data_IF_754586255904
#
_entry.id   IF_754586255904
#
_cell.length_a   1.000
_cell.length_b   1.000
_cell.length_c   1.000
_cell.angle_alpha   90.00
_cell.angle_beta   90.00
_cell.angle_gamma   90.00
#
_symmetry.space_group_name_H-M   'P 1'
#
loop_
_entity.id
_entity.type
_entity.pdbx_description
1 polymer ?
#
# COMPACT_ATOMS: atom_id res chain seq x y z
N UNK A 1 -2.87 -42.21 15.08
CA UNK A 1 -4.07 -41.36 15.65
C UNK A 1 -4.43 -40.21 14.99
N UNK A 2 -5.54 -40.26 14.80
CA UNK A 2 -6.28 -39.05 13.71
C UNK A 2 -6.65 -38.60 14.82
N UNK A 3 -6.27 -36.59 14.98
CA UNK A 3 -7.05 -36.09 15.24
C UNK A 3 -7.70 -34.90 14.08
N UNK A 4 -8.49 -34.87 14.24
CA UNK A 4 -10.20 -34.84 13.40
C UNK A 4 -10.14 -33.40 13.63
N UNK A 5 -10.26 -32.30 13.39
CA UNK A 5 -10.07 -30.40 13.53
C UNK A 5 -10.96 -31.06 13.47
N UNK A 6 -12.67 -30.74 14.27
CA UNK A 6 -13.53 -30.17 14.11
C UNK A 6 -14.09 -28.92 13.94
N UNK A 7 -15.01 -28.56 12.77
CA UNK A 7 -15.43 -27.39 12.40
C UNK A 7 -16.38 -27.05 13.17
N UNK A 8 -16.06 -26.25 13.88
CA UNK A 8 -16.87 -25.32 15.23
C UNK A 8 -17.78 -24.22 14.04
N UNK A 9 -19.07 -24.86 13.63
CA UNK A 9 -20.18 -23.58 12.91
C UNK A 9 -20.49 -22.99 13.87
N UNK A 10 -20.41 -21.89 14.02
CA UNK A 10 -21.00 -21.12 15.54
C UNK A 10 -22.19 -19.87 14.23
N UNK A 11 -23.22 -20.87 14.04
CA UNK A 11 -24.71 -19.47 13.61
C UNK A 11 -24.66 -18.97 15.27
N UNK A 12 -24.49 -17.75 15.11
CA UNK A 12 -25.21 -16.66 15.45
C UNK A 12 -26.46 -15.76 14.99
N UNK A 13 -27.76 -15.86 16.09
CA UNK A 13 -28.56 -15.57 15.49
C UNK A 13 -28.93 -14.23 15.62
N UNK A 14 -29.66 -13.46 14.38
CA UNK A 14 -30.70 -12.79 14.73
C UNK A 14 -30.58 -11.94 16.03
N UNK A 15 -30.76 -10.52 15.91
CA UNK A 15 -31.88 -9.58 16.53
C UNK A 15 -32.27 -8.03 15.96
N UNK A 16 -33.02 -7.75 15.64
CA UNK A 16 -33.68 -6.27 15.15
C UNK A 16 -33.72 -5.27 15.88
N UNK A 17 -33.15 -3.72 15.40
CA UNK A 17 -34.29 -2.86 15.50
C UNK A 17 -33.05 -1.41 16.26
N UNK A 18 -32.59 -0.49 16.35
CA UNK A 18 -31.97 0.97 16.05
C UNK A 18 -32.58 1.68 17.14
N UNK A 19 -31.52 2.76 17.23
CA UNK A 19 -31.75 4.24 17.75
C UNK A 19 -30.23 5.02 17.07
N UNK A 20 -31.11 6.52 16.95
CA UNK A 20 -30.62 7.84 15.86
C UNK A 20 -29.74 8.54 17.24
N UNK A 21 -28.76 8.60 17.25
CA UNK A 21 -28.23 9.43 18.04
C UNK A 21 -27.27 10.34 17.89
N UNK A 22 -27.01 11.74 17.16
CA UNK A 22 -26.17 12.73 16.69
C UNK A 22 -25.25 13.04 17.90
N UNK A 23 -24.35 12.90 17.90
CA UNK A 23 -23.47 13.31 18.53
C UNK A 23 -21.89 14.47 18.62
N UNK A 24 -22.00 15.78 17.85
CA UNK A 24 -20.89 16.40 17.73
C UNK A 24 -19.87 16.60 18.59
N UNK A 25 -18.62 16.36 17.83
CA UNK A 25 -16.89 16.88 18.46
C UNK A 25 -16.24 17.67 17.50
N UNK A 26 -16.30 19.30 17.78
CA UNK A 26 -15.83 19.98 17.01
C UNK A 26 -14.10 19.38 17.71
N UNK A 27 -13.26 19.00 16.55
CA UNK A 27 -11.91 18.66 16.21
C UNK A 27 -11.33 19.83 15.50
N UNK A 28 -10.78 20.87 16.42
CA UNK A 28 -9.90 21.82 15.24
C UNK A 28 -8.45 21.39 16.07
N UNK A 29 -7.65 21.06 15.00
CA UNK A 29 -6.49 20.98 15.51
C UNK A 29 -5.51 19.86 13.55
N UNK A 30 -4.23 20.90 13.14
CA UNK A 30 -3.44 20.13 12.93
C UNK A 30 -3.63 19.70 10.84
N UNK A 31 -3.13 20.58 10.69
CA UNK A 31 -2.85 20.04 9.09
C UNK A 31 -1.30 20.27 9.03
N UNK A 32 -1.13 18.60 9.50
CA UNK A 32 0.47 17.57 9.00
C UNK A 32 -0.08 16.31 8.38
N UNK A 33 1.04 17.06 7.49
CA UNK A 33 1.23 16.36 5.87
C UNK A 33 0.98 14.69 5.88
N UNK A 34 -0.45 13.93 6.31
CA UNK A 34 -0.51 12.47 5.92
C UNK A 34 -0.70 12.65 4.44
N UNK A 35 -0.21 11.48 3.69
CA UNK A 35 -0.88 10.91 2.82
C UNK A 35 -2.67 10.45 3.13
N UNK A 36 -3.05 11.42 2.31
CA UNK A 36 -4.48 10.52 2.76
C UNK A 36 -4.75 9.14 2.52
N UNK A 37 -5.37 8.48 3.57
CA UNK A 37 -4.25 6.56 3.73
C UNK A 37 -5.74 6.34 3.97
N UNK A 38 -6.95 6.38 3.10
CA UNK A 38 -8.03 5.72 3.37
C UNK A 38 -8.08 4.21 3.36
N UNK A 39 -8.01 3.86 4.82
CA UNK A 39 -8.01 2.04 5.12
C UNK A 39 -9.70 1.46 5.09
N UNK A 40 -10.30 1.20 3.70
CA UNK A 40 -11.13 0.56 3.42
C UNK A 40 -10.98 -0.54 2.36
N UNK A 41 -11.15 -1.69 3.43
CA UNK A 41 -11.48 -3.04 2.41
C UNK A 41 -13.24 -2.61 1.04
N UNK A 42 -13.01 -1.96 0.18
CA UNK A 42 -14.09 -1.45 -0.78
C UNK A 42 -13.46 -1.64 -2.09
N UNK A 43 -14.28 -2.77 -3.15
CA UNK A 43 -14.22 -2.16 -4.19
C UNK A 43 -15.20 -0.51 -4.91
N UNK A 44 -13.84 0.19 -4.88
CA UNK A 44 -14.19 1.99 -4.98
C UNK A 44 -12.95 2.47 -6.07
N UNK A 45 -13.79 2.58 -7.24
CA UNK A 45 -13.25 3.66 -8.11
C UNK A 45 -13.59 5.24 -7.60
N UNK A 46 -12.60 5.62 -7.06
CA UNK A 46 -12.04 6.88 -6.40
C UNK A 46 -10.39 7.12 -6.83
N UNK A 47 -10.56 8.30 -7.83
CA UNK A 47 -9.43 9.13 -8.30
C UNK A 47 -8.85 9.88 -7.32
N UNK A 48 -7.62 9.36 -6.38
CA UNK A 48 -7.03 10.12 -5.41
C UNK A 48 -5.22 10.57 -5.73
N UNK A 49 -5.12 11.52 -6.43
CA UNK A 49 -3.77 12.26 -6.45
C UNK A 49 -2.76 11.11 -7.24
N UNK A 50 -2.94 10.37 -7.85
CA UNK A 50 -1.94 9.67 -8.70
C UNK A 50 -2.88 10.17 -10.03
N UNK A 51 -1.97 10.71 -11.31
CA UNK A 51 -2.34 10.82 -12.34
C UNK A 51 -2.74 9.40 -12.41
N UNK A 52 -4.37 9.12 -12.84
CA UNK A 52 -5.11 7.92 -13.43
C UNK A 52 -4.38 7.63 -14.59
N UNK A 53 -3.49 7.75 -14.89
CA UNK A 53 -2.82 7.64 -16.09
C UNK A 53 -1.73 6.13 -15.92
N UNK A 54 -1.13 5.65 -15.15
CA UNK A 54 -0.45 4.72 -14.04
C UNK A 54 -1.40 4.15 -12.83
N UNK A 55 -1.58 2.78 -13.06
CA UNK A 55 -2.13 2.27 -12.05
C UNK A 55 -1.89 1.01 -11.56
N UNK A 56 -1.64 0.84 -10.28
CA UNK A 56 -1.05 -0.13 -9.52
C UNK A 56 -1.69 -1.80 -9.42
N UNK A 57 -1.16 -2.90 -10.13
CA UNK A 57 -2.02 -3.30 -10.40
C UNK A 57 -1.99 -5.11 -8.61
N UNK A 58 -0.39 -5.06 -8.66
CA UNK A 58 -0.01 -5.52 -7.46
C UNK A 58 0.98 -4.69 -7.00
N UNK A 59 1.32 -5.02 -5.44
CA UNK A 59 2.25 -4.93 -4.95
C UNK A 59 2.36 -5.54 -3.47
N UNK A 60 3.77 -5.89 -3.05
CA UNK A 60 3.96 -6.68 -1.52
C UNK A 60 5.22 -6.66 -0.77
N UNK A 61 5.46 -6.23 0.31
CA UNK A 61 6.65 -5.62 1.11
C UNK A 61 7.52 -7.25 0.92
N UNK A 62 8.79 -7.15 0.61
CA UNK A 62 9.86 -8.61 0.21
C UNK A 62 10.81 -8.34 1.41
N UNK A 63 10.92 -9.64 1.86
CA UNK A 63 12.11 -9.27 2.78
C UNK A 63 13.02 -10.63 2.28
N UNK A 64 14.46 -10.50 2.11
CA UNK A 64 15.36 -11.26 1.73
C UNK A 64 16.47 -11.27 3.45
N UNK A 65 17.06 -12.55 3.45
CA UNK A 65 17.51 -12.90 4.75
C UNK A 65 17.11 -12.49 6.19
N UNK A 66 15.57 -12.60 6.11
CA UNK A 66 14.78 -11.82 7.46
C UNK A 66 15.39 -13.04 8.79
N UNK A 67 15.59 -11.70 9.94
CA UNK A 67 16.06 -12.13 11.14
C UNK A 67 18.23 -12.37 10.86
N UNK A 68 18.61 -11.98 9.98
CA UNK A 68 20.08 -11.50 9.78
C UNK A 68 20.92 -10.68 9.55
N UNK A 69 21.90 -10.39 9.90
CA UNK A 69 22.43 -9.10 9.79
C UNK A 69 22.69 -8.77 8.20
N UNK A 70 22.13 -8.76 7.50
CA UNK A 70 22.26 -8.73 6.04
C UNK A 70 20.49 -8.65 5.06
N UNK A 71 20.17 -8.61 6.44
CA UNK A 71 17.67 -8.46 5.87
C UNK A 71 18.02 -7.32 5.04
N UNK A 72 17.43 -7.48 4.06
CA UNK A 72 16.95 -6.44 3.03
C UNK A 72 15.49 -6.45 2.98
N UNK A 73 15.12 -5.49 2.96
CA UNK A 73 13.58 -5.09 2.58
C UNK A 73 13.22 -4.26 1.15
N UNK A 74 12.33 -4.74 0.47
CA UNK A 74 11.47 -4.03 -1.09
C UNK A 74 10.14 -4.56 -0.94
N UNK A 75 9.72 -3.35 -1.95
CA UNK A 75 8.30 -3.26 -2.33
C UNK A 75 8.46 -3.40 -3.49
N UNK A 76 7.83 -4.85 -3.93
CA UNK A 76 8.20 -5.31 -5.64
C UNK A 76 6.54 -5.69 -5.91
N UNK A 77 5.96 -5.06 -7.44
CA UNK A 77 5.20 -4.57 -7.72
C UNK A 77 4.64 -4.69 -9.33
N UNK A 78 4.10 -4.50 -10.21
CA UNK A 78 3.30 -4.26 -10.88
C UNK A 78 2.59 -3.42 -10.98
N UNK A 79 2.68 -2.21 -12.22
CA UNK A 79 1.83 -1.36 -12.56
C UNK A 79 1.80 -1.07 -14.42
N UNK A 80 0.30 -0.62 -14.74
CA UNK A 80 -0.08 -0.50 -15.77
C UNK A 80 -0.31 0.66 -16.57
N UNK A 81 0.06 1.12 -17.86
CA UNK A 81 -0.28 2.51 -18.16
C UNK A 81 -2.01 2.60 -18.87
N UNK A 82 -2.55 3.16 -18.33
CA UNK A 82 -4.03 2.81 -18.43
C UNK A 82 -4.51 4.10 -18.83
N UNK A 83 -4.01 5.21 -19.38
CA UNK A 83 -4.32 6.68 -20.09
C UNK A 83 -4.06 6.35 -21.16
N UNK A 84 -4.08 5.27 -22.63
CA UNK A 84 -4.66 5.04 -23.98
C UNK A 84 -3.55 5.61 -24.51
N UNK A 85 -2.39 5.96 -24.20
CA UNK A 85 -1.55 6.90 -24.71
C UNK A 85 -0.21 6.29 -24.08
N UNK A 86 1.46 6.32 -24.84
CA UNK A 86 2.11 6.10 -24.41
C UNK A 86 2.48 6.98 -23.73
N UNK A 87 3.42 6.89 -22.49
CA UNK A 87 4.04 7.74 -21.22
C UNK A 87 5.23 7.39 -21.63
N UNK A 88 5.82 9.12 -21.64
CA UNK A 88 6.99 9.27 -21.53
C UNK A 88 8.12 8.60 -20.31
N UNK A 89 7.00 9.06 -19.24
CA UNK A 89 7.72 8.77 -18.10
C UNK A 89 6.81 8.51 -17.15
N UNK A 90 6.86 7.15 -15.86
CA UNK A 90 5.93 6.63 -15.16
C UNK A 90 6.88 6.50 -14.10
N UNK A 91 6.22 6.42 -12.72
CA UNK A 91 7.11 6.73 -11.73
C UNK A 91 6.16 5.51 -10.76
N UNK A 92 6.56 5.04 -9.32
CA UNK A 92 6.26 4.45 -8.12
C UNK A 92 6.99 5.43 -7.49
N UNK A 93 6.40 5.40 -6.15
CA UNK A 93 7.11 5.94 -5.11
C UNK A 93 6.40 4.98 -3.99
N UNK A 94 7.40 5.03 -2.93
CA UNK A 94 7.00 4.25 -1.95
C UNK A 94 7.60 4.71 -0.57
N UNK A 95 6.80 4.84 0.02
CA UNK A 95 7.50 5.37 1.69
C UNK A 95 7.50 4.08 2.63
N UNK A 96 8.57 4.30 3.62
CA UNK A 96 8.87 2.52 4.58
C UNK A 96 8.67 3.65 5.61
N UNK A 97 7.93 2.44 6.55
CA UNK A 97 7.97 3.04 8.08
C UNK A 97 8.12 2.34 9.13
N UNK A 98 8.76 2.84 10.11
CA UNK A 98 8.75 1.96 11.58
C UNK A 98 7.83 2.51 12.45
N UNK A 99 6.97 1.30 12.31
CA UNK A 99 5.84 1.56 13.06
C UNK A 99 4.92 2.66 12.41
N UNK A 100 4.65 3.34 13.27
CA UNK A 100 3.91 4.79 12.84
C UNK A 100 4.85 6.07 12.06
N UNK A 101 6.31 6.01 12.32
CA UNK A 101 7.30 7.11 11.87
C UNK A 101 8.03 6.42 11.08
N UNK A 102 7.77 7.96 9.85
CA UNK A 102 8.26 7.74 8.10
C UNK A 102 9.74 7.12 8.26
N UNK A 103 10.71 6.59 8.06
CA UNK A 103 11.89 6.06 8.08
C UNK A 103 12.58 6.84 6.86
N UNK A 104 12.24 6.24 5.33
CA UNK A 104 12.54 7.12 4.46
C UNK A 104 11.59 6.82 3.62
N UNK A 105 11.59 7.32 1.91
CA UNK A 105 10.83 7.57 0.71
C UNK A 105 11.58 7.05 -0.38
N UNK A 106 11.53 5.94 -1.48
CA UNK A 106 12.44 5.61 -2.93
C UNK A 106 11.20 6.05 -3.69
N UNK A 107 11.64 5.62 -4.82
CA UNK A 107 10.66 5.65 -6.12
C UNK A 107 12.04 4.82 -7.25
N UNK A 108 11.33 3.93 -7.85
CA UNK A 108 11.56 3.46 -8.99
C UNK A 108 10.75 3.90 -10.39
N UNK A 109 11.35 4.00 -11.31
CA UNK A 109 10.39 4.76 -12.34
C UNK A 109 10.78 3.92 -13.79
N UNK A 110 9.81 4.21 -15.47
CA UNK A 110 10.31 3.82 -16.20
C UNK A 110 10.00 5.01 -17.22
N UNK A 111 10.67 4.98 -18.42
CA UNK A 111 10.57 5.81 -19.70
C UNK A 111 9.51 5.30 -21.20
N UNK A 112 9.18 5.76 -21.55
CA UNK A 112 8.44 4.88 -22.93
C UNK A 112 7.31 4.25 -22.65
N UNK A 113 6.41 3.81 -21.60
CA UNK A 113 5.24 2.70 -21.19
C UNK A 113 4.15 3.05 -22.65
N UNK A 114 4.23 1.62 -22.83
CA UNK A 114 3.34 1.45 -24.27
C UNK A 114 2.16 2.00 -23.27
N UNK A 115 1.28 2.23 -23.86
CA UNK A 115 -0.23 2.68 -23.69
C UNK A 115 -1.47 0.36 -23.62
N UNK A 116 -1.37 0.34 -21.94
CA UNK A 116 -1.79 -1.12 -21.57
C UNK A 116 -0.46 -1.90 -21.43
N UNK A 117 0.45 -1.15 -21.21
CA UNK A 117 1.64 -2.31 -21.00
C UNK A 117 2.10 -1.91 -19.78
N UNK A 118 2.45 -3.12 -19.15
CA UNK A 118 2.72 -3.52 -17.98
C UNK A 118 4.14 -3.32 -17.55
N UNK A 119 4.60 -2.74 -16.16
CA UNK A 119 6.05 -2.15 -15.82
C UNK A 119 5.90 -3.18 -14.66
N UNK A 120 7.24 -3.95 -14.69
CA UNK A 120 7.57 -4.68 -13.16
C UNK A 120 8.64 -3.52 -12.22
N UNK A 121 8.17 -3.44 -11.04
CA UNK A 121 9.03 -2.36 -10.29
C UNK A 121 9.57 -3.13 -9.07
N UNK A 122 10.72 -2.69 -8.50
CA UNK A 122 11.24 -2.84 -7.44
C UNK A 122 11.90 -1.58 -6.72
N UNK A 123 11.32 -1.00 -5.28
CA UNK A 123 11.96 0.05 -4.82
C UNK A 123 12.39 -0.84 -3.64
N UNK A 124 13.71 -0.84 -3.42
CA UNK A 124 14.17 -1.38 -2.15
C UNK A 124 14.73 0.19 -0.83
N UNK A 125 14.30 -0.64 0.29
CA UNK A 125 15.07 0.38 1.23
C UNK A 125 16.84 0.01 1.33
N UNK A 126 17.41 1.19 1.93
CA UNK A 126 18.31 1.01 1.87
C UNK A 126 19.41 0.63 3.31
N UNK A 127 18.35 0.56 4.26
CA UNK A 127 19.10 0.22 5.18
C UNK A 127 18.93 -1.26 5.24
N UNK A 128 19.79 -1.89 6.15
CA UNK A 128 19.88 -3.66 6.13
C UNK A 128 19.85 -4.18 7.56
N UNK A 129 19.73 -5.14 7.86
CA UNK A 129 20.00 -5.66 9.38
C UNK A 129 18.62 -5.56 10.34
N UNK A 130 19.16 -4.81 11.24
CA UNK A 130 18.22 -3.79 12.37
C UNK A 130 17.34 -3.58 11.64
N UNK A 131 18.27 -2.12 10.70
CA UNK A 131 17.06 -1.02 10.10
C UNK A 131 15.86 -1.56 8.99
N UNK A 132 16.56 -2.68 8.40
CA UNK A 132 15.50 -3.21 7.53
C UNK A 132 14.54 -4.16 8.48
N UNK A 133 14.84 -5.09 9.49
CA UNK A 133 13.88 -5.39 10.43
C UNK A 133 13.17 -4.56 11.08
N UNK A 134 13.31 -3.55 11.31
CA UNK A 134 12.55 -2.69 12.08
C UNK A 134 11.34 -2.05 11.37
N UNK A 135 11.63 -2.08 9.46
CA UNK A 135 10.25 -1.48 8.79
C UNK A 135 9.20 -2.51 9.11
N UNK A 136 8.14 -2.06 9.44
CA UNK A 136 6.54 -2.37 9.64
C UNK A 136 5.40 -2.26 8.69
N UNK A 137 5.79 -1.34 8.36
CA UNK A 137 4.49 -1.35 7.05
C UNK A 137 5.28 -0.18 5.92
N UNK A 138 4.35 0.01 4.63
CA UNK A 138 4.94 1.43 4.12
C UNK A 138 3.68 1.02 3.31
N UNK A 139 3.77 2.56 2.54
CA UNK A 139 2.31 3.35 1.51
C UNK A 139 3.00 3.39 0.48
N UNK A 140 2.35 3.46 -0.79
CA UNK A 140 2.81 3.37 -1.92
C UNK A 140 2.10 4.30 -2.91
N UNK A 141 2.29 4.94 -4.10
CA UNK A 141 1.48 5.34 -5.53
C UNK A 141 2.45 5.28 -6.24
N UNK A 142 1.16 5.23 -7.52
CA UNK A 142 1.93 5.25 -9.05
C UNK A 142 1.34 6.40 -10.07
N UNK A 143 2.19 7.02 -10.80
CA UNK A 143 1.76 7.90 -11.43
C UNK A 143 2.81 8.73 -12.33
N UNK A 144 2.63 9.85 -13.08
CA UNK A 144 3.80 10.65 -14.19
C UNK A 144 4.16 11.99 -13.11
N UNK A 145 3.86 12.58 -12.51
CA UNK A 145 4.23 13.47 -11.52
C UNK A 145 3.49 13.52 -10.02
N UNK A 146 4.10 12.37 -9.12
CA UNK A 146 3.92 12.28 -7.51
C UNK A 146 4.62 13.67 -7.40
#
# INVERSE_FOLDING_TARGET
MPCEREMDRRTYLTTTAGVIGAVGLAGCSGDEGDFEGGNGNGNGNGNNGSSNDVELLNHELVRENEGGMAETVSVDGEAENVSGSELSYAEVEVKFYEGDTLADSFLDNVNNLGAGETWAFSVQYTGMGEDAAAITDYEIRAGTSL
#
